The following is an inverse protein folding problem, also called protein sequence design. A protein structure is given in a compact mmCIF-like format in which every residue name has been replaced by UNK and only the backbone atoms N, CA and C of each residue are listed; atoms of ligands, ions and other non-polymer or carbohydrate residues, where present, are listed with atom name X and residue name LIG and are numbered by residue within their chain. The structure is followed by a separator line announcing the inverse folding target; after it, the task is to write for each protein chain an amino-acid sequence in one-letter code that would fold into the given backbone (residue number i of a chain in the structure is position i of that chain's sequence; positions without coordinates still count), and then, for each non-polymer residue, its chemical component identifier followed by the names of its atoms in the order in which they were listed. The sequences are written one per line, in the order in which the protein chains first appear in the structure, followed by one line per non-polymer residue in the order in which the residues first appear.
data_IF_092678768610
#
_entry.id   IF_092678768610
#
_cell.length_a   1.000
_cell.length_b   1.000
_cell.length_c   1.000
_cell.angle_alpha   90.00
_cell.angle_beta   90.00
_cell.angle_gamma   90.00
#
_symmetry.space_group_name_H-M   'P 1'
#
loop_
_entity.id
_entity.type
_entity.pdbx_description
1 polymer ?
#
# COMPACT_ATOMS: atom_id res chain seq x y z
N UNK A 1 -6.91 34.54 -8.66
CA UNK A 1 -6.11 33.65 -7.50
C UNK A 1 -4.55 33.62 -8.62
N UNK A 2 -3.47 33.79 -7.85
CA UNK A 2 -2.14 33.72 -8.20
C UNK A 2 -1.78 31.96 -8.34
N UNK A 3 -1.27 31.90 -9.13
CA UNK A 3 -0.77 30.98 -10.36
C UNK A 3 0.37 29.62 -9.12
N UNK A 4 0.97 30.11 -7.75
CA UNK A 4 1.80 29.08 -7.34
C UNK A 4 0.58 28.39 -6.07
N UNK A 5 -0.51 29.10 -6.04
CA UNK A 5 -1.72 28.94 -5.05
C UNK A 5 -2.30 27.45 -6.11
N UNK A 6 -2.35 27.84 -6.92
CA UNK A 6 -3.04 26.50 -7.60
C UNK A 6 -2.13 25.22 -8.32
N UNK A 7 -0.99 25.57 -7.96
CA UNK A 7 -0.06 24.81 -8.64
C UNK A 7 0.16 23.92 -7.38
N UNK A 8 0.42 24.55 -6.15
CA UNK A 8 -0.01 23.47 -4.91
C UNK A 8 -0.47 22.80 -4.43
N UNK A 9 -1.96 24.00 -4.78
CA UNK A 9 -3.49 22.78 -4.48
C UNK A 9 -3.15 21.50 -5.50
N UNK A 10 -2.72 21.96 -6.44
CA UNK A 10 -3.11 20.42 -7.61
C UNK A 10 -1.96 19.08 -7.61
N UNK A 11 -0.44 19.28 -6.76
CA UNK A 11 0.04 18.98 -6.37
C UNK A 11 -0.84 18.49 -4.81
N UNK A 12 -0.78 18.81 -4.09
CA UNK A 12 -1.61 18.26 -2.40
C UNK A 12 -3.16 17.66 -2.93
N UNK A 13 -4.02 17.74 -4.49
CA UNK A 13 -4.71 16.66 -4.40
C UNK A 13 -4.54 15.98 -5.06
N UNK A 14 -3.19 15.37 -5.99
CA UNK A 14 -2.56 14.35 -6.33
C UNK A 14 -1.97 13.70 -5.22
N UNK A 15 -1.22 14.26 -4.37
CA UNK A 15 -0.68 13.27 -3.11
C UNK A 15 -1.44 12.43 -2.61
N UNK A 16 -3.14 13.41 -2.11
CA UNK A 16 -4.23 12.87 -1.74
C UNK A 16 -4.52 11.29 -2.19
N UNK A 17 -4.60 11.53 -3.75
CA UNK A 17 -5.36 10.41 -4.56
C UNK A 17 -4.52 9.16 -4.34
N UNK A 18 -2.96 9.44 -4.65
CA UNK A 18 -2.03 8.10 -4.49
C UNK A 18 -2.27 7.40 -3.13
N UNK A 19 -2.02 8.37 -1.94
CA UNK A 19 -2.29 7.70 -0.61
C UNK A 19 -3.74 7.15 -0.80
N UNK A 20 -4.51 7.89 -0.97
CA UNK A 20 -6.16 6.46 -1.13
C UNK A 20 -5.94 5.42 -2.12
N UNK A 21 -5.07 5.97 -3.00
CA UNK A 21 -5.11 4.80 -3.94
C UNK A 21 -3.64 3.16 -2.92
N UNK A 22 -3.15 3.99 -2.11
CA UNK A 22 -2.00 3.28 -1.63
C UNK A 22 -2.77 2.49 -0.05
N UNK A 23 -3.77 3.32 0.45
CA UNK A 23 -4.62 2.22 1.39
C UNK A 23 -5.80 1.34 0.68
N UNK A 24 -6.13 1.25 -0.57
CA UNK A 24 -6.66 0.32 -1.05
C UNK A 24 -5.96 -0.59 -1.45
N UNK A 25 -4.94 -0.49 -2.08
CA UNK A 25 -4.14 -1.61 -2.40
C UNK A 25 -3.35 -2.62 -1.25
N UNK A 26 -3.16 -1.38 0.16
CA UNK A 26 -2.87 -2.65 1.10
C UNK A 26 -3.77 -3.26 1.63
N UNK A 27 -5.04 -2.85 1.40
CA UNK A 27 -6.25 -3.52 1.84
C UNK A 27 -6.54 -5.09 0.99
N UNK A 28 -6.33 -4.99 -0.28
CA UNK A 28 -6.32 -5.81 -1.24
C UNK A 28 -5.21 -6.98 -1.07
N UNK A 29 -4.17 -6.19 -1.07
CA UNK A 29 -2.68 -6.93 -0.25
C UNK A 29 -2.91 -7.91 1.15
N UNK A 30 -3.86 -7.29 2.14
CA UNK A 30 -4.18 -8.04 3.47
C UNK A 30 -4.79 -8.91 3.03
N UNK A 31 -6.00 -9.06 2.27
CA UNK A 31 -7.28 -9.62 1.92
C UNK A 31 -6.61 -11.09 1.20
N UNK A 32 -5.54 -10.79 0.55
CA UNK A 32 -4.72 -11.63 -0.12
C UNK A 32 -3.88 -12.57 0.60
N UNK A 33 -3.09 -12.09 1.76
CA UNK A 33 -2.51 -12.69 2.60
C UNK A 33 -3.70 -13.49 3.48
N UNK A 34 -4.31 -12.76 4.12
CA UNK A 34 -5.36 -13.90 4.89
C UNK A 34 -5.76 -14.96 3.87
N UNK A 35 -6.17 -14.96 2.38
CA UNK A 35 -6.79 -15.96 1.90
C UNK A 35 -5.28 -17.03 1.87
N UNK A 36 -4.31 -16.52 1.67
CA UNK A 36 -3.15 -17.49 1.48
C UNK A 36 -2.97 -18.41 2.75
N UNK A 37 -3.00 -17.39 4.39
CA UNK A 37 -2.54 -18.12 5.68
C UNK A 37 -4.14 -19.30 5.82
N UNK A 38 -5.43 -19.05 4.98
CA UNK A 38 -6.32 -19.55 5.09
C UNK A 38 -6.01 -21.22 4.46
N UNK A 39 -5.27 -21.11 3.06
CA UNK A 39 -5.23 -22.02 2.29
C UNK A 39 -3.88 -22.84 3.07
N UNK A 40 -3.04 -22.59 3.45
CA UNK A 40 -1.65 -22.95 4.60
C UNK A 40 -2.58 -23.70 5.33
N UNK A 41 -3.33 -23.48 6.23
CA UNK A 41 -3.59 -23.84 7.32
C UNK A 41 -4.72 -25.12 6.92
N UNK A 42 -5.75 -25.05 6.01
CA UNK A 42 -6.45 -26.06 5.18
C UNK A 42 -5.72 -27.09 5.20
N UNK A 43 -4.27 -26.98 4.21
CA UNK A 43 -3.31 -28.03 4.23
C UNK A 43 -2.73 -28.69 5.33
N UNK A 44 -1.86 -28.00 6.40
CA UNK A 44 -2.02 -28.39 7.46
C UNK A 44 -3.05 -29.24 7.92
N UNK A 45 -4.42 -28.67 8.00
CA UNK A 45 -5.53 -29.67 8.98
C UNK A 45 -5.29 -30.91 7.66
N UNK A 46 -5.18 -30.92 6.56
CA UNK A 46 -5.40 -31.93 6.05
C UNK A 46 -4.13 -33.30 6.18
N UNK A 47 -2.68 -32.57 6.59
CA UNK A 47 -1.82 -33.20 6.53
C UNK A 47 -1.70 -33.82 8.31
N UNK A 48 -2.09 -32.75 9.10
CA UNK A 48 -2.93 -33.69 10.60
C UNK A 48 -3.98 -35.13 10.47
N UNK A 49 -4.89 -34.72 9.26
CA UNK A 49 -5.68 -36.23 9.67
C UNK A 49 -5.31 -37.12 8.84
N UNK A 50 -4.31 -36.88 8.00
CA UNK A 50 -3.77 -37.94 7.17
C UNK A 50 -2.72 -38.74 8.51
N UNK A 51 -1.88 -38.12 9.33
CA UNK A 51 -1.07 -38.41 10.37
C UNK A 51 -1.78 -39.50 11.73
N UNK A 52 -2.66 -38.92 11.45
CA UNK A 52 -3.83 -39.73 12.46
C UNK A 52 -4.54 -40.99 12.18
N UNK A 53 -4.79 -41.04 10.57
CA UNK A 53 -5.86 -42.24 10.17
C UNK A 53 -4.42 -43.19 9.94
N UNK A 54 -3.31 -42.52 9.24
CA UNK A 54 -1.76 -43.84 9.42
C UNK A 54 -1.59 -43.82 10.87
N UNK A 55 -1.89 -43.58 11.66
CA UNK A 55 -1.55 -44.10 12.87
C UNK A 55 -2.59 -45.55 13.69
N UNK A 56 -3.88 -45.06 12.79
CA UNK A 56 -4.83 -45.79 13.10
C UNK A 56 -5.07 -47.27 12.32
N UNK A 57 -4.25 -46.88 11.37
CA UNK A 57 -4.11 -47.56 10.26
C UNK A 57 -3.09 -48.99 10.68
N UNK A 58 -2.07 -48.36 11.25
CA UNK A 58 -0.83 -49.06 11.93
C UNK A 58 -1.66 -49.46 13.27
N UNK A 59 -1.93 -49.28 14.06
CA UNK A 59 -2.77 -49.61 15.49
C UNK A 59 -3.83 -51.17 15.14
N UNK A 60 -4.73 -50.98 14.02
CA UNK A 60 -5.41 -52.13 13.63
C UNK A 60 -4.91 -53.40 12.91
N UNK A 61 -3.82 -53.57 12.32
CA UNK A 61 -3.09 -54.57 11.86
C UNK A 61 -3.75 -54.76 10.32
N UNK A 62 -4.68 -54.26 9.81
CA UNK A 62 -5.48 -54.33 9.00
C UNK A 62 -5.81 -53.21 8.42
N UNK A 63 -5.14 -52.87 7.00
CA UNK A 63 -5.22 -51.62 6.42
C UNK A 63 -7.11 -51.55 6.04
N UNK A 64 -8.01 -50.64 6.48
CA UNK A 64 -9.10 -50.00 6.62
C UNK A 64 -9.18 -49.86 5.34
N UNK A 65 -10.60 -50.65 4.77
CA UNK A 65 -11.37 -50.71 3.11
C UNK A 65 -11.42 -49.04 3.02
N UNK A 66 -10.98 -48.17 1.77
CA UNK A 66 -11.16 -47.28 1.47
C UNK A 66 -9.76 -46.02 1.83
N UNK A 67 -8.69 -46.62 2.93
CA UNK A 67 -7.38 -45.34 3.03
C UNK A 67 -6.52 -45.28 1.92
N UNK A 68 -6.49 -46.08 0.84
CA UNK A 68 -6.24 -45.74 -0.30
C UNK A 68 -6.81 -44.55 -0.88
N UNK A 69 -8.13 -44.92 -1.31
CA UNK A 69 -9.71 -43.63 -2.00
C UNK A 69 -9.03 -42.30 -0.61
N UNK A 70 -8.89 -42.57 0.86
CA UNK A 70 -9.17 -41.10 1.80
C UNK A 70 -7.99 -40.54 0.83
N UNK A 71 -6.83 -41.35 1.28
CA UNK A 71 -5.30 -41.20 0.37
C UNK A 71 -4.93 -39.94 -0.48
N UNK A 72 -5.48 -40.80 -1.98
CA UNK A 72 -5.81 -40.30 -3.13
C UNK A 72 -6.79 -38.54 -2.72
N UNK A 73 -7.89 -38.43 -2.40
CA UNK A 73 -8.92 -38.12 -1.74
C UNK A 73 -8.00 -36.34 -1.39
N UNK A 74 -6.91 -36.99 -0.31
CA UNK A 74 -6.35 -35.92 0.56
C UNK A 74 -5.29 -35.03 -0.28
N UNK A 75 -4.81 -36.03 -1.27
CA UNK A 75 -3.73 -35.61 -2.16
C UNK A 75 -4.44 -34.46 -3.21
N UNK A 76 -5.36 -35.21 -3.74
CA UNK A 76 -5.76 -34.48 -4.44
C UNK A 76 -6.30 -33.03 -4.34
N UNK A 77 -6.67 -32.90 -2.98
CA UNK A 77 -7.79 -31.72 -2.42
C UNK A 77 -6.28 -30.53 -1.87
N UNK A 78 -4.98 -31.69 -1.39
CA UNK A 78 -3.52 -30.95 -1.38
C UNK A 78 -2.94 -29.77 -2.46
N UNK A 79 -2.95 -30.73 -3.79
CA UNK A 79 -2.63 -30.17 -5.07
C UNK A 79 -3.61 -28.88 -5.11
N UNK A 80 -4.45 -29.57 -5.40
CA UNK A 80 -5.66 -28.14 -5.79
C UNK A 80 -4.77 -26.84 -5.08
N UNK A 81 -5.49 -26.87 -3.61
CA UNK A 81 -4.04 -25.50 -2.83
C UNK A 81 -3.43 -24.73 -3.20
N UNK A 82 -2.33 -26.11 -3.55
CA UNK A 82 -0.99 -25.05 -4.04
C UNK A 82 -1.16 -24.68 -5.02
N UNK A 83 -1.69 -25.22 -6.34
CA UNK A 83 -1.96 -24.68 -7.54
C UNK A 83 -2.55 -23.09 -7.07
N UNK A 84 -4.12 -22.91 -6.66
CA UNK A 84 -4.42 -21.50 -5.71
C UNK A 84 -3.45 -20.37 -5.30
N UNK A 85 -2.66 -21.46 -4.05
CA UNK A 85 -1.43 -21.00 -3.76
C UNK A 85 -0.22 -20.47 -4.33
N UNK A 86 0.11 -20.59 -5.77
CA UNK A 86 1.27 -19.95 -6.39
C UNK A 86 0.17 -19.19 -7.08
N UNK A 87 -1.08 -19.45 -7.93
CA UNK A 87 -1.99 -17.83 -8.25
C UNK A 87 -1.96 -16.94 -7.14
N UNK A 88 -2.04 -17.04 -5.79
CA UNK A 88 -2.05 -15.98 -4.90
C UNK A 88 -0.65 -15.48 -4.79
N UNK A 89 0.40 -16.22 -4.70
CA UNK A 89 1.84 -15.28 -4.89
C UNK A 89 2.00 -14.73 -5.87
N UNK A 90 1.57 -14.84 -6.90
CA UNK A 90 1.91 -14.33 -8.05
C UNK A 90 0.94 -12.64 -7.99
N UNK A 91 -0.26 -13.04 -7.37
CA UNK A 91 -1.46 -11.79 -7.69
C UNK A 91 -0.75 -10.59 -6.50
N UNK A 92 -0.53 -11.56 -5.10
CA UNK A 92 0.21 -10.11 -4.37
C UNK A 92 1.52 -9.88 -4.52
N UNK A 93 2.53 -10.43 -5.38
CA UNK A 93 3.82 -10.09 -6.30
C UNK A 93 3.17 -8.61 -7.04
N UNK A 94 1.86 -8.98 -7.77
CA UNK A 94 1.82 -7.89 -8.69
C UNK A 94 1.19 -6.65 -7.89
N UNK A 95 0.14 -6.44 -6.81
CA UNK A 95 -0.04 -5.66 -5.65
C UNK A 95 1.23 -4.96 -4.72
N UNK A 96 2.30 -5.62 -4.53
CA UNK A 96 3.63 -5.38 -3.89
C UNK A 96 3.73 -4.74 -5.02
N UNK A 97 4.68 -4.54 -6.29
CA UNK A 97 4.96 -3.80 -7.49
C UNK A 97 4.04 -2.69 -7.39
N UNK A 98 2.35 -2.69 -7.82
CA UNK A 98 1.14 -1.61 -7.70
C UNK A 98 1.76 -0.65 -6.50
N UNK A 99 1.95 -1.42 -4.72
CA UNK A 99 2.17 -0.29 -3.85
C UNK A 99 3.37 0.35 -3.94
N UNK A 100 4.38 -0.36 -4.28
CA UNK A 100 5.71 0.23 -4.45
C UNK A 100 5.76 1.62 -5.70
N UNK A 101 5.17 1.29 -6.52
CA UNK A 101 5.14 2.16 -7.60
C UNK A 101 4.36 3.61 -7.50
N UNK A 102 2.89 3.39 -6.51
CA UNK A 102 1.47 4.52 -5.74
C UNK A 102 3.04 4.98 -4.63
N UNK A 103 3.51 4.26 -3.82
CA UNK A 103 4.63 4.75 -2.99
C UNK A 103 5.03 6.04 -4.02
N UNK A 104 6.33 5.36 -4.38
CA UNK A 104 7.18 6.17 -4.89
C UNK A 104 6.43 7.63 -5.63
N UNK A 105 5.48 7.42 -6.65
CA UNK A 105 4.64 8.95 -7.16
C UNK A 105 3.92 9.58 -6.13
N UNK A 106 3.82 9.25 -4.87
CA UNK A 106 3.31 9.63 -3.84
C UNK A 106 4.21 10.47 -3.14
N UNK A 107 5.51 9.93 -3.21
CA UNK A 107 6.26 10.36 -2.44
C UNK A 107 7.31 12.02 -3.04
N UNK A 108 7.07 11.77 -4.76
CA UNK A 108 7.66 12.38 -5.59
C UNK A 108 6.59 13.84 -5.46
N UNK A 109 5.20 14.07 -5.72
CA UNK A 109 4.37 14.76 -5.49
C UNK A 109 4.39 15.60 -4.06
N UNK A 110 4.88 14.87 -2.78
CA UNK A 110 4.98 15.60 -1.95
C UNK A 110 6.19 16.06 -1.42
N UNK A 111 7.23 15.91 -2.32
CA UNK A 111 8.65 16.85 -2.52
C UNK A 111 8.21 18.33 -3.51
N UNK A 112 7.35 17.63 -4.51
CA UNK A 112 7.07 18.94 -5.50
C UNK A 112 6.24 19.79 -4.64
N UNK A 113 5.46 19.20 -3.71
CA UNK A 113 4.38 20.47 -2.94
C UNK A 113 5.03 20.99 -1.49
N UNK A 114 5.98 20.41 -1.15
CA UNK A 114 6.58 20.84 -0.35
C UNK A 114 7.72 22.05 -1.02
N UNK A 115 8.47 22.10 -2.19
CA UNK A 115 9.10 22.56 -2.79
C UNK A 115 8.31 23.69 -3.18
N UNK A 116 6.98 23.52 -3.72
CA UNK A 116 6.09 24.60 -4.16
C UNK A 116 5.66 25.56 -2.91
N UNK A 117 5.65 25.10 -1.64
CA UNK A 117 5.11 25.99 -0.72
C UNK A 117 6.15 26.79 -0.29
N UNK A 118 7.36 26.14 -0.57
CA UNK A 118 9.09 27.04 -0.06
C UNK A 118 9.06 28.19 -0.88
N UNK A 119 8.80 27.87 -2.27
CA UNK A 119 8.53 28.92 -3.61
C UNK A 119 7.91 29.84 -2.73
N UNK A 120 7.18 29.53 -2.59
CA UNK A 120 5.21 30.54 -2.41
C UNK A 120 5.69 31.28 -1.30
N UNK A 121 6.16 31.00 0.03
CA UNK A 121 6.54 31.71 1.44
C UNK A 121 8.10 32.76 0.52
N UNK A 122 8.37 32.17 0.25
CA UNK A 122 10.04 32.93 -0.28
C UNK A 122 9.46 34.02 -1.10
N UNK A 123 8.46 34.07 -1.98
CA UNK A 123 7.58 35.20 -2.99
C UNK A 123 7.67 35.71 -1.73
N UNK A 124 5.72 35.12 -1.30
CA UNK A 124 5.32 35.89 -0.03
C UNK A 124 6.48 36.82 0.78
N UNK A 125 7.28 36.26 1.30
CA UNK A 125 8.28 37.32 1.98
C UNK A 125 9.27 38.32 1.18
N UNK A 126 9.23 38.18 0.37
CA UNK A 126 10.24 39.37 -0.97
C UNK A 126 8.67 40.11 -1.07
N UNK A 127 7.74 39.93 -1.14
CA UNK A 127 6.18 41.15 -1.61
C UNK A 127 6.59 41.65 -0.79
N UNK A 128 6.45 41.02 0.89
CA UNK A 128 5.98 41.73 2.37
C UNK A 128 7.38 43.04 2.53
N UNK A 129 8.61 42.69 2.32
CA UNK A 129 9.85 43.49 2.74
C UNK A 129 9.67 44.45 1.51
N UNK A 130 9.20 44.40 -0.11
CA UNK A 130 9.35 45.22 -0.93
C UNK A 130 8.02 46.13 -0.28
N UNK A 131 6.91 45.80 -0.02
CA UNK A 131 5.97 46.54 0.55
C UNK A 131 6.16 47.53 1.66
N UNK A 132 7.19 47.03 3.07
CA UNK A 132 7.79 47.80 3.86
C UNK A 132 8.76 48.53 3.77
N UNK A 133 9.51 48.64 2.54
CA UNK A 133 10.66 49.34 1.70
C UNK A 133 9.63 50.75 1.33
N UNK A 134 8.90 50.16 0.64
CA UNK A 134 8.07 51.14 -0.15
C UNK A 134 7.09 52.19 1.14
N UNK A 135 6.54 51.47 2.26
CA UNK A 135 5.63 52.36 3.17
C UNK A 135 7.17 52.97 4.06
N UNK A 136 8.44 52.30 3.99
CA UNK A 136 9.26 53.21 4.76
C UNK A 136 9.90 54.24 3.83
N UNK A 137 9.69 54.71 2.20
CA UNK A 137 10.42 55.66 1.78
C UNK A 137 9.55 56.49 1.85
N UNK A 138 8.08 56.30 1.95
CA UNK A 138 7.07 57.56 1.89
C UNK A 138 6.74 57.95 3.21
N UNK A 139 7.02 57.12 4.24
CA UNK A 139 7.06 58.02 5.55
C UNK A 139 8.24 58.92 6.03
N UNK A 140 9.49 58.71 5.45
CA UNK A 140 10.60 59.35 5.21
C UNK A 140 10.23 60.29 4.77
N UNK A 141 9.90 60.18 2.99
CA UNK A 141 9.76 61.36 2.57
C UNK A 141 8.25 62.51 2.99
N UNK A 142 7.44 62.38 3.95
CA UNK A 142 6.72 62.95 4.13
C UNK A 142 6.86 63.50 5.80
N UNK A 143 8.05 63.18 6.44
CA UNK A 143 9.01 63.87 7.04
C UNK A 143 9.70 65.05 6.83
N UNK A 144 10.28 64.72 5.69
CA UNK A 144 11.37 65.78 4.73
C UNK A 144 10.42 67.08 4.60
N UNK A 145 9.38 67.02 4.03
CA UNK A 145 8.39 67.81 3.61
C UNK A 145 7.48 69.01 4.38
N UNK A 146 7.77 68.66 5.67
CA UNK A 146 7.48 69.31 7.04
C UNK A 146 8.03 70.11 7.96
#
# INVERSE_FOLDING_TARGET
MSEPIIRLKNLKTLEKKYNLELQTLKKELGTLLDSQDFLNKEIQTLDDGLAAEDKKAKAEKSIPYGYDTFLKHVNEKKEHYRNLLEELSEEIQIIEDKIHFVFQEMQKYKIMADSALQEMNEHHTYHENQFLDEVSQRQIRDMDDK
#
